data_IF_447780641687
#
_entry.id   IF_447780641687
#
_cell.length_a   1.000
_cell.length_b   1.000
_cell.length_c   1.000
_cell.angle_alpha   90.00
_cell.angle_beta   90.00
_cell.angle_gamma   90.00
#
_symmetry.space_group_name_H-M   'P 1'
#
loop_
_entity.id
_entity.type
_entity.pdbx_description
1 polymer ?
#
# COMPACT_ATOMS: atom_id res chain seq x y z
N UNK A 1 -16.08 -13.24 -22.09
CA UNK A 1 -15.84 -13.01 -23.42
C UNK A 1 -16.35 -12.66 -23.88
N UNK A 2 -16.13 -12.06 -25.29
CA UNK A 2 -17.57 -11.83 -26.34
C UNK A 2 -17.11 -13.36 -27.07
N UNK A 3 -18.81 -13.48 -27.65
CA UNK A 3 -18.71 -14.76 -28.82
C UNK A 3 -18.15 -14.40 -29.59
N UNK A 4 -18.90 -14.98 -31.34
CA UNK A 4 -19.06 -14.83 -32.02
C UNK A 4 -19.65 -13.68 -32.90
N UNK A 5 -21.03 -13.62 -32.25
CA UNK A 5 -21.60 -12.45 -32.51
C UNK A 5 -21.48 -10.97 -31.72
N UNK A 6 -19.91 -11.17 -30.98
CA UNK A 6 -19.80 -9.57 -29.94
C UNK A 6 -20.84 -10.00 -28.84
N UNK A 7 -21.33 -10.63 -28.76
CA UNK A 7 -22.42 -11.13 -26.92
C UNK A 7 -21.34 -11.38 -26.11
N UNK A 8 -21.40 -10.61 -25.04
CA UNK A 8 -20.69 -11.51 -23.74
C UNK A 8 -20.97 -12.61 -23.28
N UNK A 9 -20.13 -13.75 -23.02
CA UNK A 9 -20.88 -14.95 -22.29
C UNK A 9 -20.23 -15.23 -21.38
N UNK A 10 -20.73 -15.17 -20.01
CA UNK A 10 -21.07 -15.16 -18.46
C UNK A 10 -20.56 -16.72 -18.10
N UNK A 11 -19.32 -16.99 -18.02
CA UNK A 11 -19.25 -17.91 -16.95
C UNK A 11 -19.69 -18.75 -15.92
N UNK A 12 -20.40 -19.41 -15.41
CA UNK A 12 -20.73 -19.24 -14.26
C UNK A 12 -21.13 -20.97 -13.51
N UNK A 13 -22.22 -20.95 -12.54
CA UNK A 13 -22.81 -22.06 -11.84
C UNK A 13 -23.97 -21.80 -11.70
N UNK A 14 -25.04 -23.06 -11.95
CA UNK A 14 -26.40 -23.23 -11.26
C UNK A 14 -26.73 -22.53 -9.72
N UNK A 15 -27.93 -21.88 -10.00
CA UNK A 15 -28.35 -21.43 -8.40
C UNK A 15 -28.43 -22.36 -7.35
N UNK A 16 -28.83 -23.70 -7.73
CA UNK A 16 -29.14 -25.11 -6.62
C UNK A 16 -27.72 -25.81 -6.59
N UNK A 17 -26.40 -25.25 -7.14
CA UNK A 17 -24.91 -25.64 -6.78
C UNK A 17 -24.52 -25.11 -5.42
N UNK A 18 -24.40 -26.28 -4.43
CA UNK A 18 -23.85 -25.55 -3.06
C UNK A 18 -22.70 -24.70 -3.28
N UNK A 19 -22.13 -24.85 -4.21
CA UNK A 19 -20.47 -23.54 -4.21
C UNK A 19 -21.31 -22.13 -4.60
N UNK A 20 -22.78 -22.22 -5.29
CA UNK A 20 -23.19 -21.05 -5.70
C UNK A 20 -23.33 -19.45 -4.86
N UNK A 21 -22.64 -18.53 -4.89
CA UNK A 21 -22.90 -17.35 -4.12
C UNK A 21 -23.92 -16.76 -4.33
N UNK A 22 -24.71 -16.30 -3.79
CA UNK A 22 -25.92 -15.43 -3.90
C UNK A 22 -26.27 -14.34 -3.62
N UNK A 23 -25.44 -13.99 -2.41
CA UNK A 23 -25.56 -12.71 -1.95
C UNK A 23 -24.18 -11.78 -1.98
N UNK A 24 -24.01 -10.86 -1.64
CA UNK A 24 -22.48 -9.55 -1.47
C UNK A 24 -22.22 -10.26 -0.11
N UNK A 25 -23.26 -10.60 1.17
CA UNK A 25 -22.51 -11.18 1.85
C UNK A 25 -21.67 -12.62 1.92
N UNK A 26 -22.10 -13.49 1.08
CA UNK A 26 -21.49 -14.65 0.71
C UNK A 26 -20.25 -14.83 0.27
N UNK A 27 -20.25 -13.61 -0.87
CA UNK A 27 -19.48 -13.09 -1.86
C UNK A 27 -18.11 -12.79 -0.73
N UNK A 28 -18.25 -11.67 0.31
CA UNK A 28 -17.78 -11.04 1.47
C UNK A 28 -17.01 -12.70 1.96
N UNK A 29 -18.13 -13.30 2.62
CA UNK A 29 -17.09 -14.50 3.27
C UNK A 29 -16.62 -15.36 2.82
N UNK A 30 -16.72 -15.43 1.35
CA UNK A 30 -16.08 -16.39 0.42
C UNK A 30 -14.71 -15.63 0.44
N UNK A 31 -14.72 -14.65 -0.53
CA UNK A 31 -13.35 -13.76 -0.14
C UNK A 31 -12.73 -13.87 1.19
N UNK A 32 -13.26 -13.63 2.21
CA UNK A 32 -11.97 -13.21 3.24
C UNK A 32 -11.61 -14.75 3.70
N UNK A 33 -12.20 -15.81 3.75
CA UNK A 33 -12.42 -17.44 3.69
C UNK A 33 -11.36 -17.67 3.31
N UNK A 34 -11.12 -17.21 1.44
CA UNK A 34 -10.02 -17.81 0.69
C UNK A 34 -8.93 -16.83 0.59
N UNK A 35 -9.45 -15.90 1.19
CA UNK A 35 -7.89 -15.00 1.18
C UNK A 35 -8.14 -13.58 0.05
N UNK A 36 -8.09 -14.11 -1.32
CA UNK A 36 -8.18 -13.65 -2.31
C UNK A 36 -8.87 -14.33 -3.88
N UNK A 37 -9.16 -13.39 -4.57
CA UNK A 37 -10.43 -13.68 -5.87
C UNK A 37 -10.47 -13.28 -6.94
N UNK A 38 -9.96 -13.28 -7.89
CA UNK A 38 -10.46 -12.24 -8.94
C UNK A 38 -12.01 -12.52 -9.19
N UNK A 39 -12.18 -11.42 -9.90
CA UNK A 39 -13.86 -10.72 -10.80
C UNK A 39 -14.39 -11.73 -11.46
N UNK A 40 -13.38 -11.83 -13.00
CA UNK A 40 -14.10 -12.46 -13.87
C UNK A 40 -13.08 -13.91 -14.48
N UNK A 41 -13.57 -14.58 -14.95
CA UNK A 41 -12.76 -15.88 -15.41
C UNK A 41 -11.57 -15.96 -15.97
N UNK A 42 -9.86 -16.48 -15.34
CA UNK A 42 -9.16 -16.56 -15.88
C UNK A 42 -8.56 -18.44 -15.82
N UNK A 43 -7.11 -18.30 -16.24
CA UNK A 43 -6.80 -19.19 -16.41
C UNK A 43 -7.32 -20.63 -15.89
N UNK A 44 -7.03 -20.02 -14.63
CA UNK A 44 -7.53 -21.10 -13.52
C UNK A 44 -9.17 -21.54 -13.17
N UNK A 45 -9.36 -22.51 -13.21
CA UNK A 45 -10.88 -22.93 -13.74
C UNK A 45 -11.78 -22.82 -12.25
N UNK A 46 -12.63 -22.53 -11.98
CA UNK A 46 -13.45 -21.87 -10.58
C UNK A 46 -12.69 -20.82 -10.08
N UNK A 47 -11.36 -20.05 -10.40
CA UNK A 47 -11.10 -19.43 -9.26
C UNK A 47 -11.65 -17.96 -9.62
N UNK A 48 -13.18 -17.64 -9.41
CA UNK A 48 -13.26 -16.14 -10.00
C UNK A 48 -14.69 -15.98 -9.37
N UNK A 49 -15.28 -14.79 -8.86
CA UNK A 49 -16.40 -14.42 -9.03
C UNK A 49 -17.56 -15.11 -10.06
N UNK A 50 -17.12 -14.67 -10.89
CA UNK A 50 -17.95 -15.21 -12.34
C UNK A 50 -18.03 -16.78 -12.42
N UNK A 51 -17.15 -17.49 -12.01
CA UNK A 51 -17.49 -18.80 -11.96
C UNK A 51 -18.32 -19.29 -10.85
N UNK A 52 -18.07 -19.00 -10.04
CA UNK A 52 -19.11 -19.04 -8.31
C UNK A 52 -20.37 -18.24 -8.44
N UNK A 53 -21.15 -17.73 -9.47
CA UNK A 53 -22.22 -16.87 -9.39
C UNK A 53 -22.96 -17.30 -11.07
N UNK A 54 -24.34 -17.21 -10.45
CA UNK A 54 -25.34 -17.16 -11.43
C UNK A 54 -24.92 -16.58 -12.95
N UNK A 55 -24.63 -17.21 -13.96
CA UNK A 55 -24.78 -15.85 -15.04
C UNK A 55 -25.90 -14.81 -15.70
N UNK A 56 -27.33 -15.56 -15.75
CA UNK A 56 -27.97 -14.54 -15.79
C UNK A 56 -28.21 -13.28 -14.58
N UNK A 57 -27.92 -13.44 -13.96
CA UNK A 57 -27.33 -12.69 -12.84
C UNK A 57 -26.98 -11.26 -12.49
N UNK A 58 -25.89 -11.49 -13.96
CA UNK A 58 -24.73 -10.12 -14.17
C UNK A 58 -25.47 -9.21 -14.84
N UNK A 59 -25.20 -8.10 -15.07
CA UNK A 59 -25.92 -6.88 -15.41
C UNK A 59 -27.26 -7.14 -15.30
N UNK A 60 -27.95 -7.43 -14.19
CA UNK A 60 -29.67 -7.67 -14.31
C UNK A 60 -30.11 -6.16 -13.36
N UNK A 61 -31.33 -6.54 -14.09
CA UNK A 61 -32.44 -5.24 -13.59
C UNK A 61 -32.27 -5.56 -11.36
N UNK A 62 -31.78 -6.32 -11.33
CA UNK A 62 -32.08 -6.68 -9.73
C UNK A 62 -30.44 -6.23 -9.28
N UNK A 63 -30.13 -4.92 -8.79
CA UNK A 63 -28.69 -5.13 -8.31
C UNK A 63 -28.22 -6.04 -6.55
N UNK A 64 -29.38 -6.21 -6.39
CA UNK A 64 -29.56 -7.28 -4.65
C UNK A 64 -28.35 -8.73 -5.40
N UNK A 65 -28.73 -9.11 -6.11
CA UNK A 65 -28.46 -10.08 -7.08
C UNK A 65 -27.70 -10.16 -7.80
N UNK A 66 -26.82 -8.94 -8.46
CA UNK A 66 -26.02 -8.90 -9.34
C UNK A 66 -24.52 -8.62 -8.87
N UNK A 67 -23.99 -9.74 -9.46
CA UNK A 67 -22.31 -9.89 -8.84
C UNK A 67 -21.55 -8.41 -9.08
N UNK A 68 -22.04 -7.93 -10.48
CA UNK A 68 -21.61 -6.55 -10.96
C UNK A 68 -21.61 -5.18 -10.03
N UNK A 69 -22.49 -5.33 -9.41
CA UNK A 69 -22.73 -4.24 -7.99
C UNK A 69 -22.37 -4.86 -7.07
N UNK A 70 -21.98 -5.62 -6.37
CA UNK A 70 -21.29 -6.48 -5.32
C UNK A 70 -19.55 -5.82 -5.33
N UNK A 71 -18.91 -5.28 -6.36
CA UNK A 71 -17.91 -5.16 -6.51
C UNK A 71 -17.97 -3.79 -5.50
N UNK A 72 -19.03 -2.76 -5.65
CA UNK A 72 -19.02 -1.36 -5.24
C UNK A 72 -19.26 -1.12 -3.81
N UNK A 73 -20.19 -2.16 -3.47
CA UNK A 73 -20.92 -3.31 -2.19
C UNK A 73 -19.48 -3.29 -1.06
N UNK A 74 -18.90 -4.26 -1.87
CA UNK A 74 -17.10 -4.72 -1.62
C UNK A 74 -15.93 -4.00 -1.13
N UNK A 75 -15.75 -3.20 -2.06
CA UNK A 75 -14.75 -2.38 -2.46
C UNK A 75 -15.13 -0.98 -1.11
N UNK A 76 -16.52 -0.62 -0.62
CA UNK A 76 -16.96 0.44 -0.08
C UNK A 76 -16.89 -0.17 1.85
N UNK A 77 -16.99 -1.57 1.51
CA UNK A 77 -17.04 -2.48 3.29
C UNK A 77 -15.88 -2.59 4.20
N UNK A 78 -14.57 -2.16 3.22
CA UNK A 78 -13.07 -2.07 3.72
C UNK A 78 -12.89 -3.45 3.95
N UNK A 79 -13.98 -4.08 4.12
CA UNK A 79 -13.15 -5.43 4.34
C UNK A 79 -12.51 -6.48 2.81
N UNK A 80 -12.36 -6.49 2.06
CA UNK A 80 -11.13 -6.60 0.53
C UNK A 80 -11.02 -5.83 -0.01
N UNK A 81 -9.83 -5.28 -0.50
CA UNK A 81 -9.78 -4.05 -1.32
C UNK A 81 -10.01 -4.65 -2.55
N UNK A 82 -10.55 -3.68 -3.71
CA UNK A 82 -10.87 -4.09 -5.21
C UNK A 82 -9.90 -3.16 -5.68
N UNK A 83 -9.41 -3.68 -6.59
CA UNK A 83 -8.65 -3.08 -7.98
C UNK A 83 -8.05 -4.02 -8.89
N UNK A 84 -7.41 -3.34 -10.09
CA UNK A 84 -6.67 -4.64 -10.98
C UNK A 84 -5.12 -5.40 -10.46
N UNK A 85 -5.83 -6.38 -9.67
CA UNK A 85 -4.46 -6.93 -9.12
C UNK A 85 -3.91 -8.44 -9.54
N UNK A 86 -4.83 -8.64 -10.71
CA UNK A 86 -4.43 -10.29 -10.83
C UNK A 86 -4.41 -9.94 -12.41
N UNK A 87 -2.95 -10.11 -12.77
CA UNK A 87 -2.70 -9.65 -14.36
C UNK A 87 -3.52 -8.46 -15.04
N UNK A 88 -3.02 -7.41 -14.52
CA UNK A 88 -3.53 -5.96 -14.47
C UNK A 88 -5.18 -6.49 -14.70
N UNK A 89 -6.17 -7.24 -14.11
CA UNK A 89 -7.06 -7.43 -14.28
C UNK A 89 -8.12 -7.81 -12.85
N UNK A 90 -9.20 -7.15 -12.55
CA UNK A 90 -9.98 -6.51 -11.53
C UNK A 90 -10.15 -7.64 -10.43
N UNK A 91 -9.97 -7.80 -9.47
CA UNK A 91 -10.38 -8.49 -8.24
C UNK A 91 -10.52 -8.46 -6.51
N UNK A 92 -10.59 -9.17 -5.89
CA UNK A 92 -10.38 -8.90 -3.97
C UNK A 92 -9.47 -9.24 -3.95
N UNK A 93 -9.05 -8.41 -2.78
CA UNK A 93 -7.76 -8.91 -1.59
C UNK A 93 -8.30 -9.15 -0.32
N UNK A 94 -8.30 -9.61 0.33
CA UNK A 94 -9.06 -9.82 1.79
C UNK A 94 -8.29 -8.63 2.58
N UNK A 95 -8.57 -8.20 3.49
CA UNK A 95 -8.16 -7.47 4.61
C UNK A 95 -6.88 -8.47 5.28
N UNK A 96 -6.84 -9.19 5.10
CA UNK A 96 -6.05 -10.41 6.06
C UNK A 96 -4.79 -10.74 5.46
N UNK A 97 -5.17 -10.95 3.74
CA UNK A 97 -4.23 -10.95 2.98
C UNK A 97 -2.94 -10.14 1.78
N UNK A 98 -3.90 -9.28 2.73
CA UNK A 98 -3.44 -7.52 1.35
C UNK A 98 -1.61 -7.31 2.23
N UNK A 99 -1.19 -7.61 3.44
CA UNK A 99 -0.01 -7.43 3.26
C UNK A 99 0.84 -8.39 2.97
N UNK A 100 0.53 -9.56 2.68
CA UNK A 100 1.30 -10.60 1.72
C UNK A 100 1.94 -9.89 0.21
N UNK A 101 0.54 -9.53 0.23
CA UNK A 101 0.74 -9.19 -1.66
C UNK A 101 1.89 -7.85 -1.35
N UNK A 102 1.38 -7.03 -0.21
CA UNK A 102 1.76 -5.91 -0.60
C UNK A 102 3.70 -5.84 -0.52
N UNK A 103 3.99 -6.95 0.51
CA UNK A 103 4.95 -7.14 0.79
C UNK A 103 6.05 -7.63 -0.42
N UNK A 104 5.24 -8.87 -0.83
CA UNK A 104 5.53 -9.63 -2.38
C UNK A 104 5.60 -8.39 -3.41
N UNK A 105 4.71 -7.55 -3.67
CA UNK A 105 4.79 -6.29 -4.89
C UNK A 105 5.70 -5.54 -4.31
N UNK A 106 5.49 -4.80 -3.43
CA UNK A 106 6.42 -3.61 -2.89
C UNK A 106 7.94 -3.63 -2.59
N UNK A 107 8.29 -5.07 -2.50
CA UNK A 107 9.78 -5.09 -1.59
C UNK A 107 10.00 -4.50 -0.50
N UNK A 108 9.26 -4.43 0.42
CA UNK A 108 9.30 -3.51 1.44
C UNK A 108 9.36 -2.10 1.54
N UNK A 109 9.16 -1.59 0.17
CA UNK A 109 9.09 0.03 -0.67
C UNK A 109 7.84 0.26 0.01
N UNK A 110 7.59 1.57 0.32
CA UNK A 110 6.90 2.59 0.56
C UNK A 110 6.56 3.32 -0.82
N UNK A 111 5.59 4.22 -1.25
CA UNK A 111 6.27 5.11 -2.13
C UNK A 111 7.37 5.81 -2.68
N UNK A 112 7.25 6.69 -1.38
CA UNK A 112 8.30 7.83 -1.43
C UNK A 112 9.81 7.28 -1.52
N UNK A 113 9.47 5.95 -0.64
CA UNK A 113 11.21 5.19 -1.05
C UNK A 113 11.71 4.87 -2.21
N UNK A 114 10.45 4.25 -2.77
CA UNK A 114 10.39 4.00 -4.10
C UNK A 114 10.62 4.69 -5.22
N UNK A 115 10.35 6.13 -5.11
CA UNK A 115 10.25 7.57 -5.94
C UNK A 115 12.34 7.80 -5.43
N UNK A 116 12.40 7.68 -3.99
CA UNK A 116 13.79 8.34 -4.07
C UNK A 116 14.62 7.18 -4.17
N UNK A 117 14.42 6.24 -4.61
CA UNK A 117 15.65 4.78 -5.44
C UNK A 117 15.27 4.89 -6.54
N UNK A 118 14.48 6.10 -7.39
CA UNK A 118 14.75 6.18 -8.72
C UNK A 118 13.82 4.71 -9.36
N UNK A 119 13.24 3.74 -9.13
CA UNK A 119 12.50 2.93 -9.03
C UNK A 119 11.03 3.25 -9.33
N UNK A 120 10.34 4.27 -9.18
CA UNK A 120 9.19 4.90 -9.67
C UNK A 120 9.21 5.96 -10.74
N UNK A 121 7.80 5.87 -11.72
CA UNK A 121 8.02 6.78 -12.86
C UNK A 121 8.05 8.25 -12.40
N UNK A 122 8.07 9.21 -13.11
CA UNK A 122 7.38 10.25 -13.31
C UNK A 122 5.96 10.50 -13.18
N UNK A 123 4.80 9.72 -14.14
CA UNK A 123 3.94 9.48 -13.97
C UNK A 123 3.09 9.26 -12.82
N UNK A 124 3.81 7.70 -12.20
CA UNK A 124 3.60 7.05 -10.92
C UNK A 124 3.47 7.96 -9.70
N UNK A 125 4.48 8.92 -9.61
CA UNK A 125 4.87 10.19 -8.80
C UNK A 125 3.42 11.24 -8.57
N UNK A 126 3.34 11.49 -9.99
CA UNK A 126 2.76 12.67 -10.22
C UNK A 126 1.13 12.26 -9.63
N UNK A 127 0.59 10.99 -9.91
CA UNK A 127 -0.88 10.28 -9.37
C UNK A 127 -0.63 10.11 -7.98
N UNK A 128 0.60 10.01 -7.02
CA UNK A 128 0.74 9.48 -5.74
C UNK A 128 0.88 10.67 -5.12
N UNK A 129 1.10 12.07 -5.37
CA UNK A 129 1.44 13.09 -4.85
C UNK A 129 -0.31 13.43 -4.54
N UNK A 130 -1.06 13.29 -5.18
CA UNK A 130 -2.21 13.27 -4.85
C UNK A 130 -2.74 13.05 -3.90
N UNK A 131 -2.61 11.61 -2.96
CA UNK A 131 -2.29 10.61 -1.81
C UNK A 131 -1.33 11.21 -0.49
N UNK A 132 -0.79 12.30 -0.84
CA UNK A 132 -0.21 12.60 0.48
C UNK A 132 -0.25 12.84 1.78
N UNK A 133 0.68 13.54 3.14
CA UNK A 133 0.01 13.41 4.16
C UNK A 133 -1.37 14.67 4.55
N UNK A 134 -1.11 14.88 3.71
CA UNK A 134 -2.24 16.71 3.66
C UNK A 134 -3.91 16.18 3.01
N UNK A 135 -3.31 15.17 2.54
CA UNK A 135 -4.43 14.32 1.69
C UNK A 135 -4.51 12.65 2.04
N UNK A 136 -3.85 12.56 2.92
CA UNK A 136 -3.96 11.13 2.77
C UNK A 136 -5.36 10.15 3.08
N UNK A 137 -6.16 10.94 3.79
CA UNK A 137 -7.87 10.43 3.25
C UNK A 137 -8.74 10.43 2.23
N UNK A 138 -7.77 11.03 1.16
CA UNK A 138 -8.51 11.53 0.12
C UNK A 138 -8.52 9.82 -0.77
N UNK A 139 -10.28 10.59 -1.06
CA UNK A 139 -10.85 9.41 -2.30
C UNK A 139 -11.13 10.35 -3.41
N UNK A 140 -10.34 9.93 -4.75
CA UNK A 140 -10.71 11.04 -6.01
C UNK A 140 -11.14 9.91 -6.72
N UNK A 141 -11.82 10.60 -7.63
CA UNK A 141 -12.60 10.48 -8.75
C UNK A 141 -11.45 9.94 -9.85
N UNK A 142 -11.48 8.96 -10.62
CA UNK A 142 -10.37 8.95 -12.08
C UNK A 142 -10.41 10.08 -13.08
N UNK A 143 -11.26 10.64 -13.07
CA UNK A 143 -10.78 11.74 -13.86
C UNK A 143 -10.24 12.66 -12.84
N UNK A 144 -10.56 12.89 -11.52
CA UNK A 144 -9.94 13.99 -11.06
C UNK A 144 -8.19 13.63 -11.02
N UNK A 145 -8.10 12.49 -10.76
CA UNK A 145 -6.69 12.12 -10.44
C UNK A 145 -6.25 11.91 -12.11
N UNK A 146 -6.38 12.07 -13.16
CA UNK A 146 -6.66 11.86 -14.57
C UNK A 146 -6.07 13.61 -14.66
N UNK A 147 -7.01 14.62 -14.22
CA UNK A 147 -6.58 16.09 -14.48
C UNK A 147 -5.62 16.18 -13.50
N UNK A 148 -5.80 16.16 -12.25
CA UNK A 148 -5.05 17.13 -11.23
C UNK A 148 -3.46 16.46 -11.27
N UNK A 149 -2.72 15.10 -11.64
CA UNK A 149 -1.67 14.42 -11.97
C UNK A 149 -1.04 15.06 -13.76
N UNK A 150 -2.29 15.98 -14.41
CA UNK A 150 -1.16 16.45 -15.66
C UNK A 150 -1.57 15.14 -16.93
N UNK A 151 -2.48 14.21 -16.73
CA UNK A 151 -2.60 13.38 -17.72
C UNK A 151 -3.41 14.03 -18.78
N UNK A 152 -3.36 14.42 -20.29
CA UNK A 152 -4.54 15.23 -21.23
C UNK A 152 -3.83 14.96 -22.42
N UNK A 153 -4.08 16.07 -23.43
CA UNK A 153 -3.79 15.83 -24.84
C UNK A 153 -2.50 16.74 -25.19
N UNK A 154 -2.05 17.69 -23.98
CA UNK A 154 -0.91 18.44 -24.05
C UNK A 154 -0.29 18.09 -22.54
N UNK A 155 -0.20 16.96 -22.20
CA UNK A 155 -0.18 16.51 -20.92
C UNK A 155 0.60 15.41 -20.95
N UNK A 156 0.31 14.19 -20.02
CA UNK A 156 1.02 12.89 -19.53
C UNK A 156 0.11 12.35 -20.35
N UNK A 157 0.74 11.07 -21.14
CA UNK A 157 -0.15 9.71 -21.44
C UNK A 157 -0.04 8.75 -20.65
N UNK A 158 -0.96 7.56 -21.15
CA UNK A 158 -1.16 6.24 -20.64
C UNK A 158 -1.55 6.36 -19.25
N UNK A 159 -2.54 7.27 -18.63
CA UNK A 159 -3.33 7.34 -17.42
C UNK A 159 -3.70 6.28 -17.18
N UNK A 160 -4.70 5.25 -17.85
CA UNK A 160 -5.26 3.86 -17.35
C UNK A 160 -4.03 2.86 -16.98
N UNK A 161 -3.00 3.31 -18.05
CA UNK A 161 -1.48 2.41 -17.79
C UNK A 161 -0.79 2.23 -16.08
N UNK A 162 -0.75 3.73 -16.13
CA UNK A 162 -0.22 4.09 -14.88
C UNK A 162 -1.16 3.94 -13.32
N UNK A 163 -2.25 4.32 -13.50
CA UNK A 163 -2.84 3.58 -12.24
C UNK A 163 -2.85 1.79 -12.15
N UNK A 164 -3.37 1.30 -13.70
CA UNK A 164 -3.42 0.00 -13.22
C UNK A 164 -1.85 -0.44 -12.58
N UNK A 165 -0.51 -0.05 -12.77
CA UNK A 165 0.59 -0.47 -12.62
C UNK A 165 0.71 -0.36 -11.08
N UNK A 166 -0.08 0.79 -10.95
CA UNK A 166 -0.33 1.65 -9.11
C UNK A 166 -0.62 0.63 -8.20
N UNK A 167 -2.04 -0.04 -8.87
CA UNK A 167 -2.44 -1.04 -8.48
C UNK A 167 -2.46 -2.49 -8.25
N UNK A 168 -1.42 -3.11 -9.31
CA UNK A 168 -0.58 -4.18 -9.27
C UNK A 168 0.40 -3.97 -8.32
N UNK A 169 1.00 -2.36 -8.21
CA UNK A 169 2.09 -2.61 -7.23
C UNK A 169 1.69 -2.20 -5.82
N UNK A 170 0.28 -2.68 -5.87
CA UNK A 170 -0.79 -2.38 -4.62
C UNK A 170 -0.58 -1.09 -3.52
N UNK A 171 -0.29 0.04 -4.42
CA UNK A 171 -0.33 1.39 -3.96
C UNK A 171 -1.75 2.04 -4.05
N UNK A 172 -2.42 1.39 -4.71
CA UNK A 172 -3.41 2.06 -5.15
C UNK A 172 -4.82 0.79 -4.74
N UNK A 173 -6.38 1.03 -4.98
CA UNK A 173 -7.25 0.87 -4.97
C UNK A 173 -8.36 0.94 -5.08
N UNK A 174 -9.53 0.77 -5.36
CA UNK A 174 -10.71 1.35 -6.04
C UNK A 174 -11.59 1.50 -4.46
N UNK A 175 -11.55 2.54 -4.01
CA UNK A 175 -12.10 2.72 -2.74
C UNK A 175 -13.70 2.62 -2.52
N UNK A 176 -14.35 3.21 -3.83
CA UNK A 176 -15.91 3.46 -4.32
C UNK A 176 -16.16 3.84 -5.58
N UNK A 177 -17.90 3.74 -5.69
CA UNK A 177 -17.98 3.75 -7.76
C UNK A 177 -18.98 4.92 -6.69
N UNK A 178 -19.15 5.94 -7.73
CA UNK A 178 -19.61 6.91 -7.53
C UNK A 178 -20.09 7.77 -8.66
N UNK A 179 -21.66 8.13 -8.81
CA UNK A 179 -22.17 8.89 -9.87
C UNK A 179 -21.85 10.19 -10.36
N UNK A 180 -21.74 10.80 -11.31
CA UNK A 180 -21.24 12.28 -11.39
C UNK A 180 -21.85 13.10 -11.02
N UNK A 181 -21.77 14.38 -10.08
CA UNK A 181 -23.30 15.33 -10.00
C UNK A 181 -23.23 16.57 -10.78
N UNK A 182 -23.73 16.68 -11.98
CA UNK A 182 -24.03 17.87 -12.46
C UNK A 182 -23.99 19.22 -11.67
N UNK A 183 -24.15 20.70 -11.83
CA UNK A 183 -23.89 21.73 -11.52
C UNK A 183 -25.38 21.84 -10.66
N UNK A 184 -26.26 21.40 -10.66
CA UNK A 184 -27.69 21.30 -9.41
C UNK A 184 -27.28 20.03 -8.63
N UNK A 185 -25.89 19.17 -8.33
CA UNK A 185 -26.38 18.36 -7.86
C UNK A 185 -26.97 16.80 -7.89
N UNK A 186 -27.48 17.19 -9.06
CA UNK A 186 -28.00 15.64 -9.74
C UNK A 186 -26.80 14.86 -9.94
N UNK A 187 -27.46 13.37 -9.68
CA UNK A 187 -26.67 12.00 -10.18
C UNK A 187 -26.95 12.06 -11.80
N UNK A 188 -25.56 11.84 -12.47
CA UNK A 188 -25.74 11.53 -13.47
C UNK A 188 -24.78 10.66 -14.38
N UNK A 189 -25.01 9.69 -15.49
CA UNK A 189 -24.35 8.81 -15.78
C UNK A 189 -24.17 7.55 -15.37
N UNK A 190 -22.48 7.00 -16.04
CA UNK A 190 -22.66 5.51 -14.85
C UNK A 190 -21.20 5.97 -13.60
N UNK A 191 -21.69 5.14 -13.31
CA UNK A 191 -20.38 4.84 -11.84
C UNK A 191 -19.48 5.09 -12.04
N UNK A 192 -18.74 5.96 -11.69
CA UNK A 192 -17.23 6.34 -11.93
C UNK A 192 -16.07 5.97 -10.77
N UNK A 193 -15.34 4.84 -10.76
CA UNK A 193 -13.91 4.48 -9.63
C UNK A 193 -13.69 5.84 -9.07
N UNK A 194 -13.73 5.03 -7.58
CA UNK A 194 -13.05 6.66 -6.98
C UNK A 194 -11.99 6.02 -5.98
N UNK A 195 -10.77 6.29 -6.30
CA UNK A 195 -9.56 5.61 -5.92
C UNK A 195 -8.75 6.12 -4.31
N UNK A 196 -8.68 5.57 -3.61
CA UNK A 196 -7.37 5.42 -2.43
C UNK A 196 -6.63 4.51 -1.82
N UNK A 197 -5.73 4.88 -0.85
CA UNK A 197 -4.49 3.94 -0.84
C UNK A 197 -5.22 3.47 0.39
N UNK A 198 -4.55 1.21 0.11
CA UNK A 198 -5.07 0.91 0.97
C UNK A 198 -4.72 1.37 2.44
N UNK A 199 -3.18 2.41 2.81
CA UNK A 199 -2.94 2.85 3.89
C UNK A 199 -4.24 3.82 4.76
N UNK A 200 -4.75 4.50 3.81
CA UNK A 200 -6.08 4.80 3.67
C UNK A 200 -7.41 3.97 4.36
N UNK A 201 -7.80 2.96 3.93
CA UNK A 201 -8.57 1.87 4.25
C UNK A 201 -8.44 1.00 5.87
N UNK A 202 -6.72 0.91 5.83
CA UNK A 202 -6.63 -0.09 7.07
C UNK A 202 -5.37 0.31 7.88
N UNK A 203 -4.67 1.52 7.82
CA UNK A 203 -3.52 2.32 8.18
C UNK A 203 -2.35 1.72 7.78
N UNK A 204 -1.57 2.56 7.80
CA UNK A 204 0.16 2.03 7.30
C UNK A 204 0.62 0.89 8.03
N UNK A 205 0.21 0.90 9.34
CA UNK A 205 1.15 -0.35 10.00
C UNK A 205 0.36 -1.84 9.60
N UNK A 206 -1.21 -2.21 9.33
CA UNK A 206 -2.03 -2.90 8.71
C UNK A 206 -0.84 -3.66 7.56
N UNK A 207 -1.00 -2.53 6.15
CA UNK A 207 -0.86 -2.66 4.76
C UNK A 207 0.85 -2.94 5.21
N UNK A 208 1.77 -2.64 5.92
CA UNK A 208 2.80 -3.24 5.66
C UNK A 208 3.74 -4.00 7.17
N UNK A 209 2.27 -4.71 7.47
CA UNK A 209 2.60 -5.87 8.69
C UNK A 209 3.28 -6.99 8.55
N UNK A 210 3.30 -7.46 7.12
CA UNK A 210 4.40 -8.27 6.25
C UNK A 210 5.71 -7.98 6.10
N UNK A 211 6.14 -6.69 6.20
CA UNK A 211 7.33 -6.29 5.56
C UNK A 211 8.56 -6.73 6.26
N UNK A 212 8.38 -7.56 7.38
CA UNK A 212 9.16 -8.34 8.59
C UNK A 212 9.69 -9.42 7.87
N UNK A 213 9.28 -10.23 6.95
CA UNK A 213 9.84 -11.50 6.14
C UNK A 213 10.15 -10.62 4.76
N UNK A 214 10.48 -11.64 4.26
CA UNK A 214 11.59 -11.08 2.76
C UNK A 214 9.86 -11.45 1.79
N UNK A 215 10.05 -10.55 0.83
CA UNK A 215 9.07 -10.59 -0.15
C UNK A 215 8.93 -12.06 -0.70
N UNK A 216 9.85 -12.69 -1.04
CA UNK A 216 9.56 -14.27 -1.10
C UNK A 216 8.91 -15.44 -0.60
N UNK A 217 8.90 -15.24 0.75
CA UNK A 217 8.39 -15.59 1.83
C UNK A 217 6.93 -15.37 1.24
N UNK A 218 6.63 -14.03 1.67
CA UNK A 218 4.91 -13.73 0.98
C UNK A 218 4.90 -14.72 -0.04
N UNK A 219 5.47 -14.45 -1.27
CA UNK A 219 5.15 -15.12 -2.34
C UNK A 219 5.08 -16.32 -2.15
N UNK A 220 5.74 -16.97 -1.55
CA UNK A 220 5.50 -19.06 -1.05
C UNK A 220 4.15 -18.80 -0.40
N UNK A 221 3.97 -17.76 0.63
CA UNK A 221 2.71 -18.00 1.43
C UNK A 221 1.41 -18.13 0.33
N UNK A 222 1.73 -16.98 -0.28
CA UNK A 222 0.12 -16.74 -1.72
C UNK A 222 0.26 -17.55 -2.56
N UNK A 223 1.72 -18.72 -3.09
CA UNK A 223 1.57 -19.56 -3.85
C UNK A 223 0.74 -20.91 -3.12
N UNK A 224 1.35 -21.04 -1.64
CA UNK A 224 0.82 -22.13 -1.24
C UNK A 224 -0.60 -21.90 -0.63
N UNK A 225 -1.53 -20.73 -0.14
CA UNK A 225 -2.77 -20.81 -0.30
C UNK A 225 -3.52 -20.72 -1.79
N UNK A 226 -2.86 -20.44 -2.60
CA UNK A 226 -3.12 -20.81 -3.97
C UNK A 226 -3.59 -22.31 -4.46
N UNK A 227 -2.65 -23.29 -4.09
CA UNK A 227 -2.62 -24.53 -4.31
C UNK A 227 -3.62 -25.02 -3.27
N UNK A 228 -3.79 -24.86 -2.12
CA UNK A 228 -4.63 -25.26 -1.61
C UNK A 228 -6.49 -25.15 -1.86
N UNK A 229 -6.60 -23.59 -2.69
CA UNK A 229 -7.25 -23.62 -3.01
C UNK A 229 -7.86 -24.13 -4.38
N UNK A 230 -7.54 -23.92 -5.16
CA UNK A 230 -7.27 -25.06 -6.35
C UNK A 230 -5.86 -25.69 -6.77
N UNK A 231 -6.08 -26.97 -6.04
CA UNK A 231 -5.28 -27.91 -6.35
C UNK A 231 -4.61 -28.48 -7.49
N UNK A 232 -5.51 -28.59 -8.50
CA UNK A 232 -5.86 -28.90 -10.01
C UNK A 232 -4.28 -27.50 -10.96
N UNK A 233 -4.42 -26.42 -10.04
CA UNK A 233 -4.33 -25.33 -11.04
C UNK A 233 -2.13 -25.58 -11.10
N UNK A 234 -1.98 -25.54 -12.25
CA UNK A 234 -0.99 -25.70 -12.35
C UNK A 234 0.28 -24.42 -12.04
N UNK A 235 1.63 -24.60 -12.00
CA UNK A 235 2.27 -23.45 -11.53
C UNK A 235 2.56 -22.19 -12.25
N UNK A 236 2.71 -22.38 -13.95
CA UNK A 236 2.04 -21.34 -14.85
C UNK A 236 1.02 -20.47 -15.02
N UNK A 237 0.14 -21.13 -14.54
CA UNK A 237 -1.60 -20.75 -14.41
C UNK A 237 -1.15 -19.74 -12.94
N UNK A 238 -0.62 -20.01 -11.95
CA UNK A 238 -0.52 -19.48 -10.82
C UNK A 238 0.35 -18.26 -11.14
N UNK A 239 1.82 -18.77 -11.38
CA UNK A 239 2.69 -17.87 -12.10
C UNK A 239 2.03 -15.93 -12.97
N UNK A 240 1.10 -16.86 -13.79
CA UNK A 240 -0.17 -15.75 -14.74
C UNK A 240 -0.41 -15.13 -13.74
N UNK A 241 -1.39 -15.89 -13.12
CA UNK A 241 -2.33 -15.20 -12.52
C UNK A 241 -2.28 -13.73 -11.01
N UNK A 242 -1.41 -14.69 -10.26
CA UNK A 242 -0.39 -13.96 -8.91
C UNK A 242 0.89 -13.24 -9.47
N UNK A 243 1.49 -13.86 -9.99
CA UNK A 243 2.80 -13.22 -10.22
C UNK A 243 3.91 -14.02 -10.46
N UNK A 244 4.98 -13.99 -10.97
CA UNK A 244 6.21 -14.87 -10.57
C UNK A 244 7.27 -14.47 -9.57
N UNK A 245 7.84 -15.57 -8.72
CA UNK A 245 8.49 -15.10 -7.75
C UNK A 245 9.52 -13.98 -8.45
N UNK A 246 10.08 -13.03 -7.39
CA UNK A 246 11.20 -12.32 -8.00
C UNK A 246 12.28 -13.28 -7.67
N UNK A 247 12.82 -14.08 -8.24
CA UNK A 247 13.84 -15.45 -8.32
C UNK A 247 14.87 -14.49 -8.69
N UNK A 248 15.59 -13.93 -7.37
CA UNK A 248 17.22 -13.10 -7.15
C UNK A 248 16.83 -11.55 -7.46
N UNK A 249 15.52 -11.17 -7.00
CA UNK A 249 15.98 -9.89 -5.86
C UNK A 249 17.38 -10.57 -5.07
N UNK A 250 18.31 -10.24 -5.41
CA UNK A 250 19.34 -10.32 -3.97
C UNK A 250 18.53 -11.05 -3.01
N UNK A 251 18.84 -11.73 -1.97
CA UNK A 251 18.48 -12.05 -0.56
C UNK A 251 19.24 -10.60 -0.11
N UNK A 252 18.72 -9.93 0.34
CA UNK A 252 19.05 -8.76 0.94
C UNK A 252 20.25 -8.88 1.53
N UNK A 253 21.70 -8.98 0.48
CA UNK A 253 23.03 -9.10 0.40
C UNK A 253 22.69 -7.92 2.00
N UNK A 254 23.14 -8.21 2.88
CA UNK A 254 23.41 -7.32 3.77
C UNK A 254 24.89 -6.21 2.80
N UNK A 255 24.77 -5.54 2.38
CA UNK A 255 25.43 -4.60 1.68
C UNK A 255 26.02 -4.09 2.64
N UNK A 256 27.19 -4.64 2.44
CA UNK A 256 28.62 -4.24 3.21
C UNK A 256 28.50 -2.96 2.75
N UNK A 257 27.31 -2.23 3.48
CA UNK A 257 27.68 -0.88 2.73
C UNK A 257 28.67 -0.21 3.42
N UNK A 258 29.42 0.52 3.11
CA UNK A 258 31.05 1.04 3.48
C UNK A 258 30.55 2.42 3.85
N UNK A 259 29.27 3.37 3.69
CA UNK A 259 28.83 4.49 3.85
C UNK A 259 27.82 4.13 4.74
N UNK A 260 27.70 5.17 5.80
CA UNK A 260 25.99 5.16 6.82
C UNK A 260 25.19 5.83 6.00
N UNK A 261 24.14 5.44 5.72
CA UNK A 261 22.66 6.90 5.42
C UNK A 261 21.99 7.54 6.58
N UNK A 262 21.65 8.32 5.36
CA UNK A 262 20.29 9.08 6.61
C UNK A 262 18.94 8.50 6.57
N UNK A 263 18.24 8.39 7.50
CA UNK A 263 17.12 8.21 7.61
C UNK A 263 16.05 9.27 8.14
N UNK A 264 15.03 9.07 7.71
CA UNK A 264 13.69 10.39 8.46
C UNK A 264 12.80 8.65 8.77
N UNK A 265 12.36 8.96 9.97
CA UNK A 265 11.51 7.29 10.35
C UNK A 265 10.13 8.29 11.18
N UNK A 266 8.94 7.52 10.65
CA UNK A 266 7.80 8.15 11.57
C UNK A 266 8.06 7.44 13.15
N UNK A 267 7.27 8.58 14.24
CA UNK A 267 7.08 7.87 15.54
C UNK A 267 5.82 9.02 15.98
N UNK A 268 5.03 7.75 16.04
CA UNK A 268 3.50 8.38 16.26
C UNK A 268 3.35 8.16 17.76
N UNK A 269 3.18 9.14 18.47
CA UNK A 269 2.99 9.48 20.08
C UNK A 269 1.62 8.81 20.55
N UNK A 270 0.46 8.42 19.60
CA UNK A 270 -0.36 7.61 20.09
C UNK A 270 -0.14 6.26 19.97
N UNK A 271 0.62 5.99 19.66
CA UNK A 271 0.98 4.37 20.14
C UNK A 271 2.51 3.93 20.53
N UNK A 272 3.55 4.55 20.60
CA UNK A 272 4.43 5.10 21.45
C UNK A 272 4.78 6.23 22.04
N UNK A 273 5.17 6.08 23.70
CA UNK A 273 5.37 7.82 24.18
C UNK A 273 6.94 7.73 23.66
N UNK A 274 7.45 8.56 22.30
CA UNK A 274 8.95 8.47 22.04
C UNK A 274 9.41 10.15 23.12
N UNK A 275 8.91 10.85 23.79
CA UNK A 275 9.15 11.97 24.47
C UNK A 275 9.42 11.43 25.53
N UNK A 276 8.89 10.83 26.58
CA UNK A 276 9.70 10.34 27.46
C UNK A 276 10.13 9.12 27.74
N UNK A 277 10.16 8.23 26.53
CA UNK A 277 11.59 7.02 26.39
C UNK A 277 12.81 8.04 26.30
N UNK A 278 13.14 9.42 25.09
CA UNK A 278 14.14 9.85 25.36
C UNK A 278 14.27 11.09 26.78
N UNK A 279 13.21 11.26 27.36
CA UNK A 279 13.41 11.37 28.13
C UNK A 279 14.30 10.90 29.76
N UNK A 280 13.93 9.77 29.53
CA UNK A 280 14.32 8.63 30.41
C UNK A 280 15.65 7.77 30.09
N UNK A 281 15.92 7.69 28.56
CA UNK A 281 17.35 7.41 28.12
C UNK A 281 17.96 7.83 26.45
N UNK A 282 18.84 8.22 26.60
CA UNK A 282 19.37 8.62 25.32
C UNK A 282 19.57 7.08 24.63
N UNK A 283 19.30 5.88 24.98
CA UNK A 283 19.50 4.68 24.34
C UNK A 283 17.85 3.97 24.02
N UNK A 284 17.37 4.38 22.82
CA UNK A 284 15.88 3.98 23.27
C UNK A 284 15.75 2.48 21.71
N UNK A 285 15.17 1.71 22.49
CA UNK A 285 14.35 0.51 21.53
C UNK A 285 13.48 0.99 20.40
N UNK A 286 13.89 1.26 19.32
CA UNK A 286 12.78 1.55 18.47
C UNK A 286 12.38 -0.06 17.15
N UNK A 287 11.36 0.39 16.60
CA UNK A 287 11.02 -0.70 15.43
C UNK A 287 11.54 -0.68 13.99
N UNK A 288 12.39 -1.52 13.73
CA UNK A 288 12.82 -1.72 12.69
C UNK A 288 12.55 -1.88 11.13
N UNK A 289 11.54 -1.12 10.39
CA UNK A 289 10.95 -1.62 8.95
C UNK A 289 11.73 -1.39 7.88
N UNK A 290 12.69 -1.12 7.70
CA UNK A 290 13.70 -0.59 6.32
C UNK A 290 14.79 -1.12 6.71
N UNK A 291 15.87 -1.20 5.70
CA UNK A 291 17.06 -2.06 5.78
C UNK A 291 18.53 -0.91 6.43
N UNK A 292 17.83 -0.55 7.64
CA UNK A 292 18.60 0.74 8.55
C UNK A 292 19.89 -0.60 8.47
N UNK A 293 20.71 0.25 8.81
CA UNK A 293 22.38 -0.54 8.69
C UNK A 293 22.76 0.06 10.76
N UNK A 294 23.84 -0.29 11.34
CA UNK A 294 24.58 0.26 12.35
C UNK A 294 25.38 1.05 11.70
N UNK A 295 25.18 2.16 12.12
CA UNK A 295 26.25 3.77 12.01
C UNK A 295 25.34 4.39 11.15
N UNK A 296 23.82 4.14 10.96
CA UNK A 296 23.16 4.81 10.14
C UNK A 296 22.95 5.87 10.71
N UNK A 297 22.33 7.11 10.90
CA UNK A 297 21.82 8.58 11.26
C UNK A 297 20.40 8.23 10.59
N UNK A 298 19.47 8.66 12.15
CA UNK A 298 18.16 8.10 11.81
C UNK A 298 17.49 9.53 12.84
N UNK A 299 16.87 10.14 11.43
CA UNK A 299 15.48 11.33 12.35
C UNK A 299 14.48 10.98 12.48
N UNK A 300 14.48 11.26 13.95
CA UNK A 300 13.01 10.73 13.97
C UNK A 300 11.75 11.80 14.00
N UNK A 301 10.79 11.51 12.80
CA UNK A 301 9.66 12.41 12.82
C UNK A 301 8.58 11.82 13.94
N UNK A 302 8.06 12.93 14.50
CA UNK A 302 7.19 12.75 15.56
C UNK A 302 6.15 13.46 14.80
N UNK A 303 5.08 12.35 14.96
CA UNK A 303 3.78 13.09 14.08
C UNK A 303 3.11 13.84 15.22
N UNK A 304 1.53 14.52 14.72
CA UNK A 304 0.82 14.98 15.79
C UNK A 304 0.48 14.81 17.03
N UNK A 305 0.97 15.61 18.12
CA UNK A 305 0.73 16.75 17.64
C UNK A 305 1.96 17.55 17.43
N UNK A 306 3.26 17.22 17.20
CA UNK A 306 4.25 18.26 16.78
C UNK A 306 4.48 18.31 15.35
N UNK A 307 4.24 16.89 14.47
CA UNK A 307 4.25 17.23 12.99
C UNK A 307 5.76 17.56 13.03
N UNK A 308 6.84 17.68 13.62
CA UNK A 308 8.35 17.56 13.30
C UNK A 308 8.97 16.75 13.62
N UNK A 309 10.32 16.72 13.16
CA UNK A 309 12.00 15.99 13.48
C UNK A 309 11.94 16.70 14.88
N UNK A 310 12.08 15.39 15.66
CA UNK A 310 12.46 15.95 16.70
C UNK A 310 13.65 15.57 17.74
N UNK A 311 14.43 14.44 16.84
CA UNK A 311 15.34 13.51 17.57
C UNK A 311 16.60 13.22 16.00
N UNK A 312 17.72 13.30 16.31
CA UNK A 312 18.33 12.34 15.74
C UNK A 312 19.31 11.80 16.21
N UNK A 313 19.37 10.86 15.88
CA UNK A 313 20.00 9.34 16.61
C UNK A 313 20.69 8.80 15.53
N UNK A 314 21.76 8.00 16.06
CA UNK A 314 22.40 7.03 15.54
C UNK A 314 21.57 5.14 16.19
N UNK A 315 21.48 4.55 14.72
CA UNK A 315 21.44 3.18 14.79
C UNK A 315 22.58 2.55 15.51
N UNK A 316 22.85 1.64 16.64
CA UNK A 316 23.74 1.27 17.18
C UNK A 316 23.90 -0.35 17.27
N UNK A 317 22.71 -1.07 17.61
CA UNK A 317 22.24 -2.06 16.83
C UNK A 317 21.07 -2.27 16.35
N UNK A 318 21.05 -3.43 15.16
CA UNK A 318 20.02 -3.36 14.16
C UNK A 318 19.59 -4.86 14.08
N UNK A 319 18.91 -5.20 13.32
CA UNK A 319 18.15 -7.13 13.58
C UNK A 319 17.84 -7.00 14.44
N UNK A 320 17.60 -7.21 15.52
CA UNK A 320 16.90 -7.34 16.66
C UNK A 320 15.48 -8.10 16.56
N UNK A 321 15.92 -9.61 16.67
CA UNK A 321 14.63 -10.28 17.21
C UNK A 321 14.05 -9.52 18.10
N UNK A 322 12.63 -9.16 17.97
CA UNK A 322 11.49 -8.28 18.89
C UNK A 322 10.03 -9.48 18.56
N UNK A 323 9.49 -9.49 19.61
CA UNK A 323 8.22 -10.57 19.40
C UNK A 323 7.05 -9.29 20.21
N UNK A 324 6.78 -8.50 19.78
CA UNK A 324 5.32 -7.76 19.90
C UNK A 324 4.41 -7.48 19.15
N UNK A 325 3.04 -8.02 19.64
CA UNK A 325 1.99 -7.75 18.36
C UNK A 325 0.70 -7.23 19.77
N UNK A 326 -0.09 -6.20 19.10
CA UNK A 326 -1.00 -5.81 19.74
C UNK A 326 -2.32 -5.71 18.67
N UNK A 327 -3.47 -4.60 19.29
CA UNK A 327 -4.55 -4.64 18.19
C UNK A 327 -4.09 -3.40 16.69
N UNK A 328 -3.01 -2.95 17.33
CA UNK A 328 -2.65 -1.69 16.52
C UNK A 328 -1.26 -2.11 15.87
N UNK A 329 -0.26 -2.95 16.68
CA UNK A 329 1.35 -3.01 16.49
C UNK A 329 1.56 -4.38 16.05
N UNK A 330 2.30 -4.42 15.08
CA UNK A 330 3.17 -5.60 15.20
C UNK A 330 4.54 -5.29 14.95
N UNK A 331 5.27 -5.68 16.13
CA UNK A 331 6.74 -5.38 15.81
C UNK A 331 7.64 -7.12 16.23
N UNK A 332 8.15 -7.25 15.15
CA UNK A 332 8.85 -8.65 14.80
C UNK A 332 10.52 -8.50 15.07
N UNK A 333 11.07 -7.34 14.43
CA UNK A 333 12.29 -6.55 14.41
C UNK A 333 12.44 -5.61 14.56
N UNK A 334 13.63 -5.08 15.88
CA UNK A 334 13.97 -3.89 16.41
C UNK A 334 14.99 -3.52 16.23
N UNK A 335 15.36 -2.51 16.34
CA UNK A 335 16.98 -1.82 16.30
C UNK A 335 16.89 -0.98 17.85
N UNK A 336 18.20 -0.70 17.95
CA UNK A 336 18.53 0.24 19.46
C UNK A 336 18.98 1.59 18.44
N UNK A 337 18.66 2.76 19.18
CA UNK A 337 19.05 4.02 18.67
C UNK A 337 19.86 4.94 19.76
N UNK A 338 20.61 5.44 19.78
CA UNK A 338 21.60 6.37 20.35
C UNK A 338 20.98 8.13 20.10
N UNK A 339 20.78 8.66 20.73
CA UNK A 339 20.23 10.06 20.59
C UNK A 339 21.39 10.99 20.61
N UNK A 340 21.87 11.56 19.51
CA UNK A 340 22.72 12.32 18.68
C UNK A 340 22.51 13.63 19.18
N UNK A 341 21.07 14.62 19.07
CA UNK A 341 20.70 15.35 18.91
C UNK A 341 19.11 15.95 19.00
N UNK A 342 18.74 16.67 19.72
CA UNK A 342 17.13 17.47 20.30
C UNK A 342 16.97 18.49 19.24
N UNK A 343 15.83 18.92 18.49
CA UNK A 343 15.75 19.95 17.90
C UNK A 343 14.28 20.22 18.67
N UNK A 344 13.96 21.67 18.92
CA UNK A 344 12.91 22.16 19.29
C UNK A 344 11.48 21.98 18.56
N UNK A 345 10.26 21.27 19.37
CA UNK A 345 8.98 21.15 18.30
C UNK A 345 9.16 22.61 17.48
N UNK A 346 8.61 22.15 16.35
CA UNK A 346 8.44 23.53 14.70
C UNK A 346 10.07 23.87 14.25
N UNK A 347 11.10 23.74 14.80
CA UNK A 347 11.94 23.84 13.87
C UNK A 347 12.36 23.27 12.67
N UNK A 348 12.33 21.99 12.71
CA UNK A 348 11.84 21.18 11.50
C UNK A 348 10.60 20.42 11.46
N UNK A 349 9.41 21.47 10.94
CA UNK A 349 8.09 21.54 10.87
C UNK A 349 8.03 20.59 9.85
N UNK A 350 7.11 19.77 9.39
CA UNK A 350 6.64 19.35 8.31
C UNK A 350 6.09 20.16 7.25
N UNK A 351 5.72 21.86 7.75
CA UNK A 351 5.77 22.59 6.59
C UNK A 351 6.99 22.89 5.68
N UNK A 352 8.26 22.59 7.00
CA UNK A 352 9.73 22.99 6.37
C UNK A 352 10.09 22.04 5.76
N UNK A 353 10.21 20.89 6.29
CA UNK A 353 10.94 19.71 5.15
C UNK A 353 10.07 19.11 4.02
N UNK A 354 8.97 19.62 4.09
CA UNK A 354 7.92 19.74 2.70
C UNK A 354 8.87 20.72 1.45
N UNK A 355 9.70 21.56 1.68
CA UNK A 355 10.51 22.56 1.27
C UNK A 355 11.38 21.77 0.64
N UNK A 356 11.91 20.78 0.79
CA UNK A 356 12.89 19.96 0.68
C UNK A 356 12.60 18.44 0.36
N UNK A 357 11.26 18.49 -0.08
CA UNK A 357 10.53 17.30 -1.11
C UNK A 357 10.45 16.14 -0.32
N UNK A 358 10.47 16.39 1.25
CA UNK A 358 9.30 15.54 2.06
C UNK A 358 7.83 16.25 2.02
N UNK A 359 7.42 15.02 1.28
CA UNK A 359 5.45 15.47 1.62
C UNK A 359 4.69 14.50 2.12
N UNK A 360 5.91 12.86 2.49
CA UNK A 360 5.02 12.68 3.79
C UNK A 360 6.18 11.51 4.57
N UNK A 361 5.48 11.59 5.94
CA UNK A 361 6.81 10.62 6.54
C UNK A 361 5.68 9.10 6.69
N UNK A 362 4.86 8.34 5.97
CA UNK A 362 4.37 7.13 7.01
C UNK A 362 5.32 6.14 7.27
N UNK A 363 6.58 5.83 6.10
CA UNK A 363 7.16 4.95 6.94
C UNK A 363 8.47 5.20 7.00
N UNK A 364 9.59 4.19 6.84
CA UNK A 364 11.15 4.40 7.04
C UNK A 364 11.71 5.25 5.04
N UNK A 365 12.06 6.44 5.40
CA UNK A 365 12.61 7.25 3.58
C UNK A 365 14.03 7.54 3.94
N UNK A 366 14.73 7.74 2.91
CA UNK A 366 15.94 8.07 3.07
C UNK A 366 15.82 9.50 3.06
N UNK A 367 16.62 10.40 3.81
CA UNK A 367 16.75 11.85 4.26
C UNK A 367 17.54 12.33 2.82
N UNK A 368 16.68 13.38 2.49
CA UNK A 368 17.10 14.05 1.27
C UNK A 368 18.20 15.06 1.43
N UNK A 369 19.41 15.00 0.45
CA UNK A 369 20.50 15.59 0.21
C UNK A 369 20.65 17.09 0.69
N UNK A 370 19.21 17.86 0.36
CA UNK A 370 19.40 19.45 0.67
C UNK A 370 19.11 19.70 2.25
N UNK A 371 17.64 18.85 2.39
CA UNK A 371 17.62 18.61 3.74
C UNK A 371 18.35 18.48 5.11
N UNK A 372 19.12 17.66 4.91
CA UNK A 372 20.67 17.61 5.42
C UNK A 372 21.46 18.64 5.56
N UNK A 373 22.33 18.98 4.41
CA UNK A 373 22.51 20.22 3.95
C UNK A 373 22.20 21.08 4.77
N UNK A 374 21.03 21.97 4.73
CA UNK A 374 20.25 22.96 5.78
C UNK A 374 20.23 22.20 7.44
N UNK A 375 20.18 21.34 7.45
CA UNK A 375 20.11 21.07 9.34
C UNK A 375 21.72 21.13 9.48
N UNK A 376 22.57 20.60 9.12
CA UNK A 376 23.75 20.73 9.38
C UNK A 376 24.61 22.05 9.01
N UNK A 377 23.83 22.65 8.42
CA UNK A 377 24.24 24.48 8.64
C UNK A 377 23.64 24.90 9.90
N UNK A 378 23.18 24.62 10.43
CA UNK A 378 21.91 25.54 11.33
C UNK A 378 22.80 25.02 13.01
N UNK A 379 22.59 23.35 12.78
CA UNK A 379 23.64 22.86 13.83
C UNK A 379 25.32 23.33 14.26
N UNK A 380 26.12 23.75 13.26
CA UNK A 380 27.24 24.61 12.85
C UNK A 380 27.40 26.02 13.39
N UNK A 381 26.06 26.99 13.35
CA UNK A 381 25.73 28.02 13.64
C UNK A 381 25.09 28.09 15.27
N UNK A 382 24.64 27.54 15.86
CA UNK A 382 24.36 26.98 17.17
C UNK A 382 25.62 27.11 17.99
N UNK A 383 26.70 26.20 17.37
CA UNK A 383 28.19 26.08 18.23
C UNK A 383 28.84 26.72 18.09
N UNK A 384 28.87 27.96 17.19
CA UNK A 384 29.35 29.03 17.24
C UNK A 384 29.09 30.52 18.40
N UNK A 385 27.95 30.35 18.63
CA UNK A 385 27.29 31.21 19.73
C UNK A 385 27.36 30.84 21.64
N UNK A 386 28.01 29.64 21.71
CA UNK A 386 28.01 29.16 22.78
C UNK A 386 29.96 29.35 22.91
#
# INVERSE_FOLDING_TARGET
MANESGTWVMHGIRADDPECIHTVEDAITYINKIGFLPLFKNDIPGFSLEEKTVPEYWWSEDPVHDPWEWREVIARSGQAAYGKFFDKKAGFISREWFPYFANYRRDGYDFDALWDDEKASVRQKKVMDLFTEDHADAELYSFEIKQNAGFGKDGEKNFEGTVTDLEMKMYLCMRDFRQRKNKKGESYGWSVAVYSTPEHLWGYEHVTSAYQEDASESWKRIVNRMKEICPSATEAQIYRVIGIAKDGAPQRRKSKRIVPKDWIIPANPKYYDVIGAFEASDIVTWKQSSDIHAGDIVYMYVAAPYSSILYKCRAVEVDIPYNFSDENLTVRRAMTVELLEEYAPGVWSFERIKQFGVYAVRGPRNMPAELKREMESEEGSVSQRL
#
